data_IF_539772917958
#
_entry.id   IF_539772917958
#
_cell.length_a   1.000
_cell.length_b   1.000
_cell.length_c   1.000
_cell.angle_alpha   90.00
_cell.angle_beta   90.00
_cell.angle_gamma   90.00
#
_symmetry.space_group_name_H-M   'P 1'
#
loop_
_entity.id
_entity.type
_entity.pdbx_description
1 polymer ?
#
# COMPACT_ATOMS: atom_id res chain seq x y z
N UNK A 1 -25.15 6.44 2.54
CA UNK A 1 -24.20 7.43 1.84
C UNK A 1 -22.89 7.07 2.15
N UNK A 2 -22.49 5.85 2.42
CA UNK A 2 -20.67 5.63 2.83
C UNK A 2 -20.69 4.54 2.54
N UNK A 3 -20.97 3.78 1.92
CA UNK A 3 -20.31 2.69 1.35
C UNK A 3 -19.66 2.56 -0.15
N UNK A 4 -18.82 3.87 -0.32
CA UNK A 4 -18.19 4.21 -1.36
C UNK A 4 -16.88 4.33 -0.98
N UNK A 5 -16.50 4.41 -0.04
CA UNK A 5 -14.98 4.77 0.52
C UNK A 5 -13.98 3.38 1.00
N UNK A 6 -14.46 2.19 1.06
CA UNK A 6 -13.66 1.21 1.27
C UNK A 6 -12.88 0.76 0.44
N UNK A 7 -11.50 0.86 -0.09
CA UNK A 7 -10.46 0.25 -1.31
C UNK A 7 -10.86 -0.95 -1.45
N UNK A 8 -11.42 -1.94 -2.58
CA UNK A 8 -11.18 -3.29 -2.60
C UNK A 8 -11.00 -4.31 -1.79
N UNK A 9 -11.74 -4.65 -0.71
CA UNK A 9 -11.55 -5.39 0.23
C UNK A 9 -11.83 -7.10 -0.84
N UNK A 10 -10.91 -7.49 -1.57
CA UNK A 10 -10.25 -8.36 -2.54
C UNK A 10 -10.10 -9.57 -1.48
N UNK A 11 -9.70 -9.15 -0.21
CA UNK A 11 -8.92 -9.96 0.72
C UNK A 11 -10.57 -10.81 1.30
N UNK A 12 -11.36 -9.74 1.24
CA UNK A 12 -12.52 -10.60 2.21
C UNK A 12 -13.80 -11.87 1.01
N UNK A 13 -13.00 -11.93 -0.25
CA UNK A 13 -13.64 -12.69 -1.47
C UNK A 13 -13.18 -14.59 -0.79
N UNK A 14 -12.67 -14.84 -0.17
CA UNK A 14 -12.20 -15.94 0.35
C UNK A 14 -12.21 -15.99 2.02
N UNK A 15 -12.73 -15.23 2.89
CA UNK A 15 -12.71 -15.83 4.18
C UNK A 15 -13.63 -16.45 4.52
N UNK A 16 -13.66 -17.30 5.48
CA UNK A 16 -14.67 -18.28 6.14
C UNK A 16 -15.35 -17.70 6.40
N UNK A 17 -17.02 -18.26 6.37
CA UNK A 17 -17.57 -17.94 7.38
C UNK A 17 -17.74 -17.30 8.96
N UNK A 18 -16.38 -18.65 9.19
CA UNK A 18 -16.18 -18.50 10.63
C UNK A 18 -15.05 -17.65 11.09
N UNK A 19 -14.09 -17.39 9.84
CA UNK A 19 -13.15 -16.00 10.53
C UNK A 19 -14.06 -15.15 10.24
N UNK A 20 -15.24 -14.64 9.16
CA UNK A 20 -16.24 -13.22 9.41
C UNK A 20 -16.91 -13.17 10.43
N UNK A 21 -17.42 -14.39 11.04
CA UNK A 21 -18.31 -14.02 11.89
C UNK A 21 -17.18 -13.57 13.84
N UNK A 22 -16.27 -14.39 13.86
CA UNK A 22 -15.36 -13.89 14.69
C UNK A 22 -14.70 -12.08 14.62
N UNK A 23 -14.81 -12.01 13.37
CA UNK A 23 -14.18 -10.71 13.00
C UNK A 23 -15.64 -9.55 13.63
N UNK A 24 -16.66 -10.15 13.36
CA UNK A 24 -17.92 -9.34 13.57
C UNK A 24 -18.08 -9.19 14.63
N UNK A 25 -17.52 -10.11 15.55
CA UNK A 25 -17.71 -10.15 17.58
C UNK A 25 -16.55 -8.78 17.80
N UNK A 26 -15.79 -8.65 16.64
CA UNK A 26 -14.95 -7.45 17.32
C UNK A 26 -15.08 -5.98 16.77
N UNK A 27 -16.16 -5.85 16.46
CA UNK A 27 -16.69 -4.59 15.55
C UNK A 27 -16.58 -3.36 16.10
N UNK A 28 -17.67 -3.80 17.43
CA UNK A 28 -17.12 -2.81 18.74
C UNK A 28 -15.27 -2.11 18.87
N UNK A 29 -15.03 -2.81 19.34
CA UNK A 29 -13.70 -3.21 18.97
C UNK A 29 -12.85 -2.63 18.53
N UNK A 30 -12.82 -2.69 16.81
CA UNK A 30 -12.01 -2.09 16.09
C UNK A 30 -12.44 -0.55 15.75
N UNK A 31 -13.88 -0.40 15.73
CA UNK A 31 -14.89 1.23 15.70
C UNK A 31 -13.92 2.02 16.89
N UNK A 32 -13.78 1.57 18.08
CA UNK A 32 -13.01 2.35 19.34
C UNK A 32 -11.62 2.85 18.68
N UNK A 33 -10.71 1.80 17.82
CA UNK A 33 -9.82 2.04 17.03
C UNK A 33 -9.63 3.24 15.90
N UNK A 34 -11.22 2.63 14.80
CA UNK A 34 -10.85 4.05 14.08
C UNK A 34 -10.80 5.18 14.43
N UNK A 35 -12.23 5.16 15.51
CA UNK A 35 -12.12 6.68 16.19
C UNK A 35 -10.60 7.88 16.24
N UNK A 36 -9.60 6.42 16.92
CA UNK A 36 -8.50 7.05 17.32
C UNK A 36 -7.89 7.77 16.14
N UNK A 37 -7.81 7.07 14.89
CA UNK A 37 -7.28 7.50 13.22
C UNK A 37 -8.32 8.97 13.27
N UNK A 38 -9.38 8.59 12.97
CA UNK A 38 -9.99 10.01 13.24
C UNK A 38 -9.40 11.08 13.63
N UNK A 39 -9.28 10.85 14.58
CA UNK A 39 -8.48 12.12 15.54
C UNK A 39 -7.45 12.77 14.91
N UNK A 40 -6.67 11.71 14.65
CA UNK A 40 -5.72 12.01 13.42
C UNK A 40 -5.74 12.81 12.17
N UNK A 41 -6.92 12.57 11.74
CA UNK A 41 -7.07 13.23 10.27
C UNK A 41 -7.57 14.01 10.19
N UNK A 42 -8.63 14.66 11.65
CA UNK A 42 -9.21 15.68 11.97
C UNK A 42 -8.06 16.75 12.18
N UNK A 43 -6.98 16.16 13.38
CA UNK A 43 -5.38 17.16 13.01
C UNK A 43 -5.30 17.67 11.56
N UNK A 44 -4.99 16.42 10.76
CA UNK A 44 -4.37 16.61 9.75
C UNK A 44 -5.55 17.71 8.77
N UNK A 45 -6.98 17.75 8.70
CA UNK A 45 -7.98 18.74 8.14
C UNK A 45 -7.61 20.06 8.67
N UNK A 46 -7.24 20.25 10.28
CA UNK A 46 -7.09 21.43 10.31
C UNK A 46 -5.37 21.81 10.16
N UNK A 47 -5.26 21.24 9.57
CA UNK A 47 -3.79 21.67 9.78
C UNK A 47 -2.61 21.99 10.83
N UNK A 48 -3.33 20.82 12.11
CA UNK A 48 -2.68 20.68 13.42
C UNK A 48 -2.00 19.40 13.59
N UNK A 49 -1.61 18.45 12.51
CA UNK A 49 -0.96 17.71 12.48
C UNK A 49 0.38 18.10 12.16
N UNK A 50 1.61 18.48 12.87
CA UNK A 50 2.80 18.78 13.10
C UNK A 50 3.53 17.50 13.65
N UNK A 51 4.97 17.89 13.58
CA UNK A 51 6.21 17.14 13.71
C UNK A 51 6.42 16.31 15.06
N UNK A 52 5.59 17.43 15.95
CA UNK A 52 5.44 17.07 17.84
C UNK A 52 4.31 16.62 18.42
N UNK A 53 3.49 16.53 16.79
CA UNK A 53 2.39 15.40 17.66
C UNK A 53 2.74 13.74 17.49
N UNK A 54 2.28 13.51 18.68
CA UNK A 54 2.76 12.02 19.42
C UNK A 54 2.21 10.97 18.26
N UNK A 55 2.81 10.28 18.07
CA UNK A 55 2.29 9.10 17.12
C UNK A 55 1.94 7.88 17.97
N UNK A 56 1.88 7.48 19.27
CA UNK A 56 2.11 6.75 20.16
C UNK A 56 0.86 5.99 20.13
N UNK A 57 -0.17 7.04 20.42
CA UNK A 57 -1.64 5.79 19.98
C UNK A 57 -1.55 5.33 18.24
N UNK A 58 -1.38 6.22 17.61
CA UNK A 58 -1.43 5.43 16.01
C UNK A 58 -0.55 4.01 15.70
N UNK A 59 0.81 3.97 17.22
CA UNK A 59 1.43 2.68 16.83
C UNK A 59 0.42 1.77 17.41
N UNK A 60 -0.12 1.64 18.28
CA UNK A 60 -0.89 1.26 19.57
C UNK A 60 -2.05 0.74 18.47
N UNK A 61 -2.64 1.07 17.88
CA UNK A 61 -3.70 1.19 16.45
C UNK A 61 -3.39 -0.15 15.70
N UNK A 62 -2.06 0.33 15.20
CA UNK A 62 -1.47 -0.73 14.11
C UNK A 62 -1.23 -1.69 14.49
N UNK A 63 -0.56 -2.44 15.46
CA UNK A 63 -0.65 -2.94 16.64
C UNK A 63 -2.13 -3.95 16.69
N UNK A 64 -2.72 -3.52 17.05
CA UNK A 64 -4.25 -3.81 17.52
C UNK A 64 -4.57 -4.70 16.53
N UNK A 65 -4.64 -3.88 15.31
CA UNK A 65 -5.07 -4.22 14.14
C UNK A 65 -4.80 -5.29 13.62
N UNK A 66 -2.99 -5.70 13.23
CA UNK A 66 -2.04 -6.30 13.11
C UNK A 66 -2.34 -7.90 14.14
N UNK A 67 -2.56 -7.73 15.11
CA UNK A 67 -2.82 -8.87 16.54
C UNK A 67 -4.27 -9.50 16.18
N UNK A 68 -5.96 -8.74 15.62
CA UNK A 68 -6.94 -9.05 15.31
C UNK A 68 -7.00 -9.79 14.06
N UNK A 69 -5.85 -9.44 13.18
CA UNK A 69 -6.23 -10.18 11.65
C UNK A 69 -5.21 -11.38 11.61
N UNK A 70 -3.84 -11.14 12.71
CA UNK A 70 -3.43 -12.21 12.41
C UNK A 70 -3.74 -13.86 13.29
N UNK A 71 -5.15 -13.46 14.22
CA UNK A 71 -5.41 -14.55 14.99
C UNK A 71 -6.86 -14.85 14.34
N UNK A 72 -7.45 -14.18 13.91
CA UNK A 72 -8.60 -14.25 13.15
C UNK A 72 -9.16 -14.64 11.73
N UNK A 73 -7.73 -14.10 10.81
CA UNK A 73 -8.23 -14.55 9.65
C UNK A 73 -7.06 -15.60 9.09
N UNK A 74 -7.25 -16.91 8.21
CA UNK A 74 -6.47 -17.76 8.39
C UNK A 74 -6.07 -17.54 7.20
N UNK A 75 -4.77 -18.21 6.95
CA UNK A 75 -3.64 -17.74 5.79
C UNK A 75 -4.51 -18.45 4.80
N UNK A 76 -4.97 -18.93 4.63
CA UNK A 76 -6.09 -19.97 3.18
C UNK A 76 -6.38 -18.77 2.83
N UNK A 77 -7.01 -17.61 3.24
CA UNK A 77 -8.20 -16.70 2.67
C UNK A 77 -7.69 -15.85 1.76
N UNK A 78 -6.09 -15.97 1.89
CA UNK A 78 -5.55 -14.70 1.42
C UNK A 78 -5.05 -15.52 0.01
N UNK A 79 -5.18 -14.65 -1.28
CA UNK A 79 -4.91 -14.70 -2.41
C UNK A 79 -3.70 -14.24 -2.20
N UNK A 80 -2.64 -14.76 -2.51
CA UNK A 80 -1.14 -14.57 -2.59
C UNK A 80 -0.79 -13.96 -3.61
N UNK A 81 -1.01 -14.75 -4.61
CA UNK A 81 -0.53 -14.35 -5.87
C UNK A 81 -1.05 -12.90 -6.92
N UNK A 82 -2.75 -13.00 -6.04
CA UNK A 82 -3.20 -11.54 -6.33
C UNK A 82 -2.68 -10.27 -5.24
N UNK A 83 -2.14 -10.98 -4.14
CA UNK A 83 -1.65 -9.78 -3.96
C UNK A 83 0.00 -9.16 -4.21
N UNK A 84 0.71 -10.05 -4.13
CA UNK A 84 1.80 -9.88 -5.08
C UNK A 84 1.87 -9.11 -6.28
N UNK A 85 0.47 -9.46 -7.03
CA UNK A 85 0.07 -8.99 -8.22
C UNK A 85 -0.12 -6.98 -8.04
N UNK A 86 -0.75 -7.69 -6.96
CA UNK A 86 -1.59 -5.41 -6.47
C UNK A 86 0.35 -5.11 -6.09
N UNK A 87 0.81 -5.52 -5.56
CA UNK A 87 2.53 -5.17 -5.41
C UNK A 87 3.19 -4.35 -6.39
N UNK A 88 3.29 -5.60 -7.75
CA UNK A 88 3.78 -4.88 -8.69
C UNK A 88 2.56 -3.67 -9.65
N UNK A 89 1.57 -3.82 -9.46
CA UNK A 89 0.95 -2.36 -9.91
C UNK A 89 0.85 -1.38 -8.79
N UNK A 90 1.62 -1.15 -7.84
CA UNK A 90 1.56 -0.02 -6.78
C UNK A 90 3.44 0.55 -7.59
N UNK A 91 4.28 -0.45 -7.58
CA UNK A 91 5.54 -0.71 -8.28
C UNK A 91 5.45 0.64 -9.76
N UNK A 92 4.60 -0.01 -10.01
CA UNK A 92 3.93 0.65 -12.12
C UNK A 92 3.60 1.85 -11.62
N UNK A 93 2.95 2.06 -10.93
CA UNK A 93 2.12 3.61 -10.45
C UNK A 93 3.31 4.61 -9.82
N UNK A 94 4.39 4.20 -9.01
CA UNK A 94 5.24 4.68 -8.94
C UNK A 94 5.87 5.29 -9.80
N UNK A 95 6.32 3.80 -10.49
CA UNK A 95 7.17 4.58 -11.77
C UNK A 95 6.91 5.49 -12.79
N UNK A 96 5.53 5.07 -12.74
CA UNK A 96 4.85 6.33 -14.02
C UNK A 96 5.00 7.88 -12.86
N UNK A 97 4.60 7.91 -11.80
CA UNK A 97 4.50 9.05 -11.18
C UNK A 97 6.13 9.49 -11.18
N UNK A 98 6.97 9.38 -10.86
CA UNK A 98 8.44 9.28 -11.26
C UNK A 98 8.99 10.01 -12.22
N UNK A 99 8.38 9.40 -13.38
CA UNK A 99 8.76 9.65 -14.70
C UNK A 99 7.89 11.00 -15.27
N UNK A 100 6.60 11.16 -14.89
CA UNK A 100 6.12 12.29 -14.75
C UNK A 100 6.08 13.97 -14.26
N UNK A 101 6.99 13.36 -12.98
CA UNK A 101 7.79 14.38 -12.30
C UNK A 101 8.91 14.78 -12.75
N UNK A 102 10.06 13.82 -13.64
CA UNK A 102 11.19 14.31 -14.45
C UNK A 102 10.59 14.48 -15.54
N UNK A 103 9.88 14.48 -16.00
CA UNK A 103 9.56 15.33 -17.23
C UNK A 103 9.00 16.76 -17.23
N UNK A 104 8.56 16.88 -15.46
CA UNK A 104 8.36 18.25 -15.01
C UNK A 104 9.66 19.24 -14.75
N UNK A 105 10.44 18.39 -13.98
CA UNK A 105 11.59 19.16 -14.36
C UNK A 105 12.51 19.51 -15.48
N UNK A 106 12.58 18.32 -16.30
CA UNK A 106 13.02 18.47 -18.13
C UNK A 106 12.37 20.05 -18.40
N UNK A 107 11.07 20.07 -18.37
CA UNK A 107 10.26 21.57 -18.62
C UNK A 107 10.43 22.39 -18.01
N UNK A 108 10.63 22.71 -16.55
CA UNK A 108 11.37 24.21 -15.80
C UNK A 108 12.72 24.28 -15.51
N UNK A 109 13.63 23.81 -16.08
CA UNK A 109 15.08 24.11 -16.77
C UNK A 109 15.38 25.11 -18.13
N UNK A 110 15.77 26.09 -17.40
CA UNK A 110 15.70 27.03 -18.35
C UNK A 110 16.11 26.85 -19.75
N UNK A 111 16.07 27.47 -20.37
CA UNK A 111 17.02 27.62 -22.13
C UNK A 111 18.08 27.50 -21.99
N UNK A 112 18.98 26.83 -22.12
CA UNK A 112 20.49 26.79 -22.01
C UNK A 112 21.33 25.73 -21.08
N UNK A 113 20.55 25.19 -20.07
CA UNK A 113 20.85 24.24 -19.31
C UNK A 113 20.42 22.76 -19.85
N UNK A 114 20.20 22.58 -20.85
CA UNK A 114 19.93 20.98 -21.39
C UNK A 114 20.98 19.77 -21.17
N UNK A 115 22.56 21.05 -21.10
CA UNK A 115 23.85 20.14 -20.94
C UNK A 115 24.33 20.49 -19.28
N UNK A 116 23.60 20.72 -18.92
CA UNK A 116 23.62 21.20 -16.96
C UNK A 116 23.82 19.65 -16.01
N UNK A 117 24.49 19.64 -15.30
CA UNK A 117 24.82 18.09 -14.46
C UNK A 117 23.15 17.52 -14.08
N UNK A 118 22.37 18.43 -13.83
CA UNK A 118 20.52 18.29 -13.59
C UNK A 118 19.83 17.86 -14.65
N UNK A 119 20.27 17.99 -16.36
CA UNK A 119 19.71 17.47 -16.89
C UNK A 119 20.47 16.23 -17.45
N UNK A 120 21.67 15.71 -17.16
CA UNK A 120 22.11 14.74 -17.38
C UNK A 120 21.74 13.59 -15.97
N UNK A 121 21.52 13.96 -14.88
CA UNK A 121 20.97 13.11 -13.41
C UNK A 121 19.81 12.78 -13.74
N UNK A 122 18.63 13.98 -14.15
CA UNK A 122 17.60 13.54 -15.01
C UNK A 122 17.25 12.60 -16.01
N UNK A 123 18.16 12.16 -17.09
CA UNK A 123 18.31 11.32 -17.84
C UNK A 123 18.72 10.36 -17.78
N UNK A 124 19.60 10.06 -16.87
CA UNK A 124 20.41 8.77 -15.66
C UNK A 124 19.06 7.97 -15.08
N UNK A 125 18.12 9.14 -14.47
CA UNK A 125 17.33 8.44 -13.34
C UNK A 125 15.95 8.12 -14.74
N UNK A 126 15.58 9.09 -15.65
CA UNK A 126 14.89 8.25 -16.23
C UNK A 126 15.05 7.05 -16.90
N UNK A 127 16.17 6.67 -17.73
CA UNK A 127 16.71 5.29 -17.74
C UNK A 127 16.78 4.14 -16.58
N UNK A 128 17.40 4.67 -15.31
CA UNK A 128 17.13 3.76 -14.59
C UNK A 128 15.37 3.30 -14.26
N UNK A 129 15.14 3.95 -14.36
CA UNK A 129 13.11 3.95 -14.34
C UNK A 129 12.83 2.83 -15.57
N UNK A 130 13.25 3.24 -16.50
CA UNK A 130 12.93 2.00 -17.91
C UNK A 130 13.47 0.76 -17.55
N UNK A 131 14.05 0.39 -16.88
CA UNK A 131 14.96 -0.61 -16.14
C UNK A 131 13.97 -0.99 -15.52
N UNK A 132 13.73 -0.35 -13.87
CA UNK A 132 12.65 -0.75 -12.91
C UNK A 132 11.18 -1.27 -13.67
N UNK A 133 11.02 -0.44 -14.46
CA UNK A 133 9.37 -0.76 -15.04
C UNK A 133 9.31 -2.39 -16.27
N UNK A 134 10.51 -2.81 -16.86
CA UNK A 134 10.79 -3.86 -17.62
C UNK A 134 10.60 -4.85 -16.32
N UNK A 135 11.69 -4.68 -14.97
CA UNK A 135 11.44 -5.62 -13.74
C UNK A 135 10.52 -6.14 -13.41
N UNK A 136 9.91 -4.76 -13.22
CA UNK A 136 8.31 -4.85 -12.56
C UNK A 136 7.22 -5.69 -13.66
N UNK A 137 7.35 -5.23 -14.42
CA UNK A 137 6.32 -6.06 -15.81
C UNK A 137 7.08 -7.60 -15.84
N UNK A 138 8.13 -7.70 -15.80
CA UNK A 138 8.61 -9.08 -15.78
C UNK A 138 8.14 -9.97 -14.44
N UNK A 139 8.41 -9.17 -13.29
CA UNK A 139 7.94 -9.81 -11.91
C UNK A 139 6.57 -10.33 -12.07
N UNK A 140 5.64 -9.30 -12.38
CA UNK A 140 4.49 -9.44 -12.12
C UNK A 140 3.95 -10.41 -12.97
N UNK A 141 4.31 -10.45 -14.17
CA UNK A 141 3.81 -11.92 -15.32
C UNK A 141 4.79 -13.28 -14.76
N UNK A 142 5.79 -13.60 -13.79
CA UNK A 142 6.18 -14.61 -13.12
C UNK A 142 4.70 -15.08 -12.29
N UNK A 143 4.54 -14.51 -11.46
CA UNK A 143 3.32 -14.81 -10.75
C UNK A 143 2.22 -15.98 -11.44
N UNK A 144 2.52 -17.26 -10.53
CA UNK A 144 1.24 -17.96 -11.03
C UNK A 144 0.26 -17.78 -11.05
N UNK A 145 -0.68 -17.90 -11.47
CA UNK A 145 -2.28 -17.62 -12.39
C UNK A 145 -3.03 -19.22 -11.54
N UNK A 146 -2.01 -20.33 -11.96
CA UNK A 146 -2.64 -21.48 -11.87
C UNK A 146 -2.34 -22.06 -10.09
N UNK A 147 -1.18 -21.72 -10.01
CA UNK A 147 -0.81 -22.04 -8.76
C UNK A 147 -0.66 -21.07 -7.27
N UNK A 148 -1.05 -21.71 -6.06
CA UNK A 148 -1.67 -20.52 -4.90
C UNK A 148 0.12 -21.08 -4.78
N UNK A 149 0.15 -19.19 -4.67
CA UNK A 149 1.67 -18.67 -4.11
C UNK A 149 2.19 -19.11 -2.76
N UNK A 150 2.18 -20.71 -1.95
CA UNK A 150 2.41 -20.67 -0.75
C UNK A 150 3.65 -19.81 -0.24
N UNK A 151 3.75 -18.07 0.37
CA UNK A 151 4.40 -17.78 1.12
C UNK A 151 4.69 -18.40 2.39
N UNK A 152 5.36 -18.78 3.38
CA UNK A 152 5.66 -18.37 4.72
C UNK A 152 4.47 -17.53 5.56
N UNK A 153 4.08 -18.47 6.28
CA UNK A 153 2.62 -18.14 7.22
C UNK A 153 3.07 -16.44 7.98
N UNK A 154 3.95 -16.48 7.87
CA UNK A 154 4.72 -14.61 8.42
C UNK A 154 4.62 -13.66 7.34
N UNK A 155 5.14 -14.49 5.83
CA UNK A 155 4.49 -13.25 5.11
C UNK A 155 2.76 -13.04 4.53
N UNK A 156 2.16 -13.95 4.52
CA UNK A 156 0.61 -13.37 4.70
C UNK A 156 0.29 -12.71 5.82
N UNK A 157 0.93 -12.65 7.03
CA UNK A 157 0.36 -11.70 7.89
C UNK A 157 0.76 -10.54 7.72
N UNK A 158 2.11 -10.11 6.86
CA UNK A 158 2.57 -8.87 6.71
C UNK A 158 1.81 -8.12 5.72
N UNK A 159 1.19 -9.32 4.72
CA UNK A 159 0.93 -9.01 3.41
C UNK A 159 -0.76 -7.94 3.33
N UNK A 160 -1.53 -8.50 4.50
CA UNK A 160 -2.83 -7.83 4.86
C UNK A 160 -2.76 -6.34 5.77
N UNK A 161 -1.37 -6.12 6.11
CA UNK A 161 -1.27 -5.29 6.95
C UNK A 161 -0.73 -3.74 5.82
N UNK A 162 -0.28 -3.58 4.79
CA UNK A 162 -0.08 -2.96 3.88
C UNK A 162 -1.03 -2.95 2.58
N UNK A 163 -1.78 -3.64 2.70
CA UNK A 163 -3.37 -3.45 1.80
C UNK A 163 -3.95 -2.20 2.00
N UNK A 164 -4.05 -1.24 3.20
CA UNK A 164 -4.42 -0.38 3.93
C UNK A 164 -3.94 1.19 3.51
N UNK A 165 -2.87 0.79 3.02
CA UNK A 165 -2.63 2.05 2.06
C UNK A 165 -1.90 2.00 0.03
#
# INVERSE_FOLDING_TARGET
MLTNRLPNFSALGNISLEDLARLAQLQPEMSSQERVIDGYLELLRQARLDAETSLENMDKVVTYFQNVLSVNISADSYDTSAWVQSVYQQIMTCITWCKVNMQRISYFLKPGLEESDVADFVRTLGNELAQCEQLAIKGGKAIPTDKELKLTPQACKFAFCFSWY
#
